data_IF_761915041806
#
_entry.id   IF_761915041806
#
_cell.length_a   1.000
_cell.length_b   1.000
_cell.length_c   1.000
_cell.angle_alpha   90.00
_cell.angle_beta   90.00
_cell.angle_gamma   90.00
#
_symmetry.space_group_name_H-M   'P 1'
#
loop_
_entity.id
_entity.type
_entity.pdbx_description
1 polymer ?
#
# COMPACT_ATOMS: atom_id res chain seq x y z
N UNK A 1 29.27 -9.61 -20.16
CA UNK A 1 28.88 -8.09 -19.69
C UNK A 1 26.96 -7.32 -19.46
N UNK A 2 26.25 -7.71 -18.68
CA UNK A 2 24.76 -7.72 -18.44
C UNK A 2 24.24 -6.16 -18.91
N UNK A 3 24.16 -5.50 -19.91
CA UNK A 3 23.64 -4.38 -20.19
C UNK A 3 22.63 -4.10 -19.11
N UNK A 4 23.31 -2.88 -18.23
CA UNK A 4 21.27 -2.00 -17.58
C UNK A 4 20.75 -1.38 -18.71
N UNK A 5 19.38 -2.00 -18.77
CA UNK A 5 18.56 -1.40 -19.52
C UNK A 5 17.35 -0.76 -18.80
N UNK A 6 17.52 0.52 -18.12
CA UNK A 6 16.56 1.41 -17.72
C UNK A 6 15.49 1.06 -17.39
N UNK A 7 15.28 0.96 -16.09
CA UNK A 7 14.19 1.10 -15.16
C UNK A 7 13.40 2.50 -15.70
N UNK A 8 12.16 2.54 -16.21
CA UNK A 8 10.96 3.41 -16.63
C UNK A 8 10.93 4.01 -14.98
N UNK A 9 11.14 4.97 -14.57
CA UNK A 9 10.94 6.06 -12.83
C UNK A 9 9.00 5.39 -12.71
N UNK A 10 9.56 4.98 -11.78
CA UNK A 10 7.73 4.46 -11.37
C UNK A 10 7.13 5.67 -11.32
N UNK A 11 5.96 5.70 -12.46
CA UNK A 11 5.15 6.65 -12.14
C UNK A 11 4.10 6.59 -10.59
N UNK A 12 4.29 8.59 -10.62
CA UNK A 12 3.46 8.81 -9.26
C UNK A 12 2.29 8.23 -8.53
N UNK A 13 2.61 7.90 -7.80
CA UNK A 13 1.10 7.00 -7.27
C UNK A 13 -0.28 8.06 -7.61
N UNK A 14 -1.34 7.78 -8.08
CA UNK A 14 -1.93 8.36 -8.28
C UNK A 14 -3.13 9.39 -7.36
N UNK A 15 -3.24 9.01 -6.29
CA UNK A 15 -3.32 9.64 -4.73
C UNK A 15 -3.19 8.74 -3.69
N UNK A 16 -1.93 9.08 -3.40
CA UNK A 16 -1.19 8.63 -1.84
C UNK A 16 -1.68 8.35 -0.61
N UNK A 17 -3.11 9.29 -0.35
CA UNK A 17 -3.96 9.67 0.73
C UNK A 17 -5.12 8.56 0.71
N UNK A 18 -5.55 7.72 -0.62
CA UNK A 18 -6.24 6.88 -1.34
C UNK A 18 -5.95 5.57 -0.19
N UNK A 19 -6.94 4.35 0.14
CA UNK A 19 -6.23 3.10 0.08
C UNK A 19 -5.63 2.59 -0.62
N UNK A 20 -5.74 2.85 -2.20
CA UNK A 20 -5.18 1.77 -3.20
C UNK A 20 -3.63 2.67 -3.35
N UNK A 21 -3.53 4.01 -2.96
CA UNK A 21 -2.33 4.16 -2.94
C UNK A 21 -1.54 4.38 -1.36
N UNK A 22 -1.96 4.22 -0.56
CA UNK A 22 -1.05 3.96 0.52
C UNK A 22 -0.51 2.21 0.48
N UNK A 23 -1.55 1.07 -0.08
CA UNK A 23 -1.06 -0.06 -0.25
C UNK A 23 -0.03 0.08 -1.52
N UNK A 24 -0.52 0.20 -2.53
CA UNK A 24 0.68 0.42 -3.25
C UNK A 24 2.01 0.85 -2.99
N UNK A 25 2.11 1.80 -1.94
CA UNK A 25 3.35 2.67 -1.62
C UNK A 25 4.55 0.96 -0.47
N UNK A 26 3.10 0.61 -0.12
CA UNK A 26 3.62 -0.42 0.80
C UNK A 26 4.22 -1.83 0.22
N UNK A 27 3.35 -1.97 -1.10
CA UNK A 27 4.21 -2.99 -2.04
C UNK A 27 5.43 -2.38 -2.55
N UNK A 28 5.60 -1.52 -3.11
CA UNK A 28 6.46 -0.51 -3.96
C UNK A 28 7.59 -1.51 -2.40
N UNK A 29 7.84 -0.37 -1.50
CA UNK A 29 8.93 -0.45 -0.25
C UNK A 29 9.31 -2.09 0.21
N UNK A 30 8.09 -3.23 0.41
CA UNK A 30 8.14 -4.29 0.10
C UNK A 30 9.23 -5.11 -1.08
N UNK A 31 9.19 -4.96 -2.21
CA UNK A 31 9.53 -4.97 -3.60
C UNK A 31 10.88 -4.45 -3.31
N UNK A 32 11.57 -3.21 -2.76
CA UNK A 32 12.69 -2.50 -2.23
C UNK A 32 13.92 -3.05 -1.51
N UNK A 33 12.69 -3.56 -0.78
CA UNK A 33 13.16 -4.58 1.31
C UNK A 33 13.47 -5.70 0.70
N UNK A 34 13.39 -6.32 -0.86
CA UNK A 34 13.93 -7.77 -1.35
C UNK A 34 14.44 -7.72 -2.24
N UNK A 35 15.39 -6.54 -2.67
CA UNK A 35 16.50 -6.62 -3.72
C UNK A 35 15.54 -5.98 -4.35
N UNK A 36 14.25 -5.57 -5.01
CA UNK A 36 13.77 -4.57 -6.12
C UNK A 36 13.75 -5.82 -7.24
N UNK A 37 12.97 -6.68 -7.03
CA UNK A 37 12.90 -7.39 -8.30
C UNK A 37 12.14 -6.86 -9.90
N UNK A 38 12.07 -7.20 -10.80
CA UNK A 38 11.53 -6.62 -11.72
C UNK A 38 9.83 -7.38 -11.33
N UNK A 39 8.93 -6.47 -12.19
CA UNK A 39 7.56 -7.17 -12.48
C UNK A 39 7.92 -8.71 -13.40
N UNK A 40 8.42 -8.51 -13.96
CA UNK A 40 8.76 -10.06 -15.09
C UNK A 40 9.28 -11.04 -14.34
N UNK A 41 10.23 -10.58 -13.49
CA UNK A 41 11.07 -12.22 -12.49
C UNK A 41 10.19 -12.58 -11.72
N UNK A 42 8.68 -11.23 -11.46
CA UNK A 42 7.58 -12.16 -9.82
C UNK A 42 6.96 -12.51 -10.83
N UNK A 43 6.75 -11.96 -12.03
CA UNK A 43 5.14 -12.69 -12.90
C UNK A 43 5.82 -14.27 -13.03
N UNK A 44 7.27 -14.49 -12.89
CA UNK A 44 7.66 -15.59 -12.92
C UNK A 44 7.41 -16.96 -12.10
N UNK A 45 7.01 -16.41 -11.30
CA UNK A 45 6.85 -16.91 -9.66
C UNK A 45 5.47 -17.24 -9.28
N UNK A 46 4.87 -16.47 -10.10
CA UNK A 46 3.18 -16.67 -9.80
C UNK A 46 2.36 -16.39 -10.91
N UNK A 47 1.01 -17.15 -10.21
CA UNK A 47 0.12 -16.95 -11.33
C UNK A 47 -0.42 -15.61 -11.74
N UNK A 48 0.59 -14.25 -11.75
CA UNK A 48 -0.38 -13.42 -12.19
C UNK A 48 0.37 -12.83 -13.40
N UNK A 49 0.18 -11.74 -14.00
CA UNK A 49 1.33 -10.78 -15.10
C UNK A 49 2.11 -10.22 -14.60
N UNK A 50 3.42 -9.43 -15.28
CA UNK A 50 4.03 -8.20 -14.63
C UNK A 50 3.02 -7.01 -14.92
N UNK A 51 2.11 -6.98 -15.90
CA UNK A 51 1.34 -5.64 -15.86
C UNK A 51 -0.22 -5.89 -14.62
N UNK A 52 -0.19 -6.79 -14.11
CA UNK A 52 -1.47 -6.87 -13.14
C UNK A 52 -0.56 -6.50 -11.84
N UNK A 53 0.84 -7.27 -11.68
CA UNK A 53 1.74 -6.61 -10.85
C UNK A 53 2.07 -5.10 -10.76
N UNK A 54 2.66 -4.82 -12.18
CA UNK A 54 2.68 -3.47 -12.08
C UNK A 54 1.32 -2.63 -12.07
N UNK A 55 0.30 -2.81 -12.01
CA UNK A 55 -0.86 -2.07 -11.93
C UNK A 55 -1.07 -1.74 -10.06
N UNK A 56 -0.76 -2.86 -9.56
CA UNK A 56 -1.61 -2.86 -8.18
C UNK A 56 -0.32 -2.19 -7.23
N UNK A 57 0.95 -2.15 -8.01
CA UNK A 57 2.09 -1.06 -7.10
C UNK A 57 1.81 0.43 -8.14
N UNK A 58 0.91 0.85 -8.86
CA UNK A 58 0.81 2.21 -9.09
C UNK A 58 -0.34 2.54 -8.56
N UNK A 59 -1.16 2.13 -7.72
CA UNK A 59 -2.52 2.41 -6.92
C UNK A 59 -3.69 2.98 -7.75
N UNK A 60 -3.38 3.07 -9.15
CA UNK A 60 -4.18 3.13 -9.99
C UNK A 60 -6.14 2.78 -9.43
N UNK A 61 -5.92 0.96 -9.63
CA UNK A 61 -7.06 0.65 -8.60
C UNK A 61 -6.87 -0.10 -7.14
N UNK A 62 -7.78 -0.59 -6.51
CA UNK A 62 -7.69 -1.09 -5.01
C UNK A 62 -7.36 -2.39 -5.28
N UNK A 63 -6.65 -3.48 -5.46
CA UNK A 63 -6.20 -4.53 -5.66
C UNK A 63 -6.39 -5.74 -5.60
N UNK A 64 -7.14 -6.87 -5.94
CA UNK A 64 -7.42 -7.94 -4.90
C UNK A 64 -6.68 -8.46 -4.47
N UNK A 65 -7.14 -9.42 -3.10
CA UNK A 65 -6.45 -9.73 -2.12
C UNK A 65 -5.07 -10.78 -2.71
N UNK A 66 -5.47 -11.16 -4.14
CA UNK A 66 -4.93 -12.67 -4.56
C UNK A 66 -3.72 -11.77 -5.31
N UNK A 67 -3.77 -10.83 -5.60
CA UNK A 67 -2.74 -9.85 -6.53
C UNK A 67 -1.98 -9.66 -5.30
N UNK A 68 -2.03 -9.34 -4.33
CA UNK A 68 -1.63 -8.69 -2.73
C UNK A 68 -1.02 -9.83 -2.44
N UNK A 69 -1.76 -10.87 -2.07
CA UNK A 69 -0.67 -12.04 -1.36
C UNK A 69 0.45 -12.53 -2.80
N UNK A 70 -0.03 -12.36 -4.41
CA UNK A 70 1.08 -12.90 -4.77
C UNK A 70 2.20 -12.10 -5.25
N UNK A 71 1.83 -10.66 -5.12
CA UNK A 71 3.23 -10.00 -4.78
C UNK A 71 4.41 -10.27 -3.85
N UNK A 72 3.28 -10.68 -2.02
CA UNK A 72 4.98 -10.78 -1.49
C UNK A 72 4.96 -11.89 -1.91
N UNK A 73 4.52 -12.87 -2.12
CA UNK A 73 5.05 -14.23 -2.63
C UNK A 73 6.50 -14.06 -3.08
N UNK A 74 5.95 -13.71 -4.56
CA UNK A 74 6.73 -13.58 -5.57
C UNK A 74 8.02 -12.30 -4.87
N UNK A 75 8.21 -11.64 -4.07
CA UNK A 75 8.95 -11.03 -3.32
C UNK A 75 9.07 -11.87 -1.93
N UNK A 76 8.77 -13.04 -1.99
CA UNK A 76 9.27 -13.93 -0.82
C UNK A 76 9.28 -13.22 0.73
N UNK A 77 7.79 -12.47 0.51
CA UNK A 77 7.47 -12.52 2.11
C UNK A 77 6.10 -12.65 2.24
N UNK A 78 5.93 -13.07 3.35
CA UNK A 78 4.32 -13.85 4.23
C UNK A 78 2.69 -13.53 2.93
N UNK A 79 2.62 -14.54 2.65
CA UNK A 79 1.31 -13.89 1.85
C UNK A 79 0.01 -13.60 2.68
N UNK A 80 0.11 -14.17 4.31
CA UNK A 80 -0.81 -13.88 4.91
C UNK A 80 -0.72 -12.59 5.50
N UNK A 81 0.42 -12.27 6.10
CA UNK A 81 0.71 -11.24 6.43
C UNK A 81 -0.07 -10.23 5.73
N UNK A 82 0.43 -10.43 4.12
CA UNK A 82 -0.33 -9.11 3.65
C UNK A 82 -1.78 -9.11 3.05
N UNK A 83 -2.40 -10.47 3.32
CA UNK A 83 -3.97 -10.63 3.23
C UNK A 83 -4.03 -10.11 4.13
N UNK A 84 -3.78 -9.52 5.54
CA UNK A 84 -4.19 -8.85 7.01
C UNK A 84 -3.61 -7.35 6.20
N UNK A 85 -2.91 -6.93 5.54
CA UNK A 85 -2.43 -6.00 5.61
C UNK A 85 -3.57 -5.11 4.70
N UNK A 86 -3.91 -5.56 3.07
CA UNK A 86 -4.67 -5.49 2.42
C UNK A 86 -6.09 -5.68 3.19
N UNK A 87 -6.66 -6.20 4.59
CA UNK A 87 -7.69 -6.28 4.88
C UNK A 87 -7.74 -4.62 5.72
N UNK A 88 -6.81 -4.55 6.25
CA UNK A 88 -6.32 -3.07 7.43
C UNK A 88 -6.94 -1.81 6.11
N UNK A 89 -6.00 -2.21 5.19
CA UNK A 89 -5.88 -0.90 4.26
C UNK A 89 -7.18 -0.65 3.25
N UNK A 90 -8.14 -1.56 3.23
CA UNK A 90 -9.49 -1.10 2.76
C UNK A 90 -10.56 -0.59 4.03
N UNK A 91 -10.51 -1.04 5.10
CA UNK A 91 -11.08 -0.10 5.59
C UNK A 91 -10.85 1.43 5.97
N UNK A 92 -11.44 2.37 6.41
CA UNK A 92 -12.07 3.90 5.97
C UNK A 92 -10.98 4.19 6.82
N UNK A 93 -10.01 5.16 7.18
CA UNK A 93 -9.44 5.74 8.20
C UNK A 93 -10.16 5.83 9.59
N UNK A 94 -10.37 5.38 10.46
CA UNK A 94 -11.11 5.87 11.56
C UNK A 94 -11.15 7.46 11.36
N UNK A 95 -12.33 7.85 11.49
CA UNK A 95 -12.64 9.20 11.42
C UNK A 95 -12.13 9.83 12.84
N UNK A 96 -11.47 10.38 12.82
CA UNK A 96 -11.29 11.36 14.36
C UNK A 96 -12.34 11.32 15.75
N UNK A 97 -11.98 11.05 16.69
CA UNK A 97 -12.94 10.65 17.54
C UNK A 97 -13.95 12.29 17.87
N UNK A 98 -15.31 12.48 17.45
CA UNK A 98 -15.94 13.86 17.63
C UNK A 98 -15.28 14.52 19.39
N UNK A 99 -14.97 15.68 18.66
CA UNK A 99 -14.51 16.68 19.79
C UNK A 99 -15.71 16.23 21.02
N UNK A 100 -14.74 16.36 22.53
CA UNK A 100 -15.94 15.94 23.79
C UNK A 100 -16.94 16.74 23.31
N UNK A 101 -18.16 16.88 24.33
CA UNK A 101 -19.28 17.71 23.80
C UNK A 101 -19.48 18.47 24.98
N UNK A 102 -18.40 18.51 25.74
CA UNK A 102 -18.28 20.13 26.30
C UNK A 102 -16.88 20.08 26.25
N UNK A 103 -16.77 21.69 26.64
CA UNK A 103 -15.70 22.68 26.24
C UNK A 103 -14.51 22.49 26.95
N UNK A 104 -13.29 21.66 26.30
CA UNK A 104 -12.49 21.90 27.36
C UNK A 104 -11.70 23.29 27.44
N UNK A 105 -12.05 23.16 28.92
CA UNK A 105 -11.39 24.38 29.25
C UNK A 105 -12.79 25.77 29.39
N UNK A 106 -14.29 25.50 29.89
CA UNK A 106 -14.47 26.18 30.84
C UNK A 106 -13.71 26.55 31.91
N UNK A 107 -12.83 28.00 31.72
CA UNK A 107 -12.92 28.95 32.65
C UNK A 107 -14.02 29.43 33.18
N UNK A 108 -14.44 28.77 34.14
CA UNK A 108 -16.05 29.69 34.79
C UNK A 108 -15.53 31.34 34.60
N UNK A 109 -16.94 31.68 33.81
CA UNK A 109 -16.96 33.21 34.39
C UNK A 109 -17.57 33.39 35.59
N UNK A 110 -16.54 34.27 36.54
CA UNK A 110 -17.01 34.25 37.90
C UNK A 110 -17.98 34.78 38.44
N UNK A 111 -18.41 34.66 39.44
CA UNK A 111 -18.98 35.92 39.87
C UNK A 111 -18.29 36.22 41.55
N UNK A 112 -17.90 37.44 42.06
CA UNK A 112 -17.38 37.57 43.44
C UNK A 112 -16.14 38.96 43.70
#
# INVERSE_FOLDING_TARGET
MSARKSGRPERPISDPESPAGRLAAQLRKLRSSKGNPTYRDMADRVYFSAGTLSAAARGDHFPTRAVVMAFAEACGADPAEWARRWYEAQKPPRPPAPPPRWPPSASPPWPG
#
